data_IF_124901934116
#
_entry.id   IF_124901934116
#
_cell.length_a   1.000
_cell.length_b   1.000
_cell.length_c   1.000
_cell.angle_alpha   90.00
_cell.angle_beta   90.00
_cell.angle_gamma   90.00
#
_symmetry.space_group_name_H-M   'P 1'
#
loop_
_entity.id
_entity.type
_entity.pdbx_description
1 polymer ?
#
# COMPACT_ATOMS: atom_id res chain seq x y z
N UNK A 1 -19.77 -12.67 7.43
CA UNK A 1 -18.28 -11.66 7.08
C UNK A 1 -17.81 -9.96 6.79
N UNK A 2 -17.16 -9.89 7.77
CA UNK A 2 -16.57 -8.15 7.56
C UNK A 2 -16.20 -7.82 6.71
N UNK A 3 -16.73 -7.50 5.69
CA UNK A 3 -16.03 -6.93 4.43
C UNK A 3 -14.70 -5.22 5.37
N UNK A 4 -13.63 -5.71 5.26
CA UNK A 4 -12.66 -4.32 5.62
C UNK A 4 -12.03 -3.85 4.59
N UNK A 5 -12.12 -2.37 4.26
CA UNK A 5 -10.79 -1.74 3.11
C UNK A 5 -11.43 -0.46 3.10
N UNK A 6 -10.57 0.33 2.36
CA UNK A 6 -11.05 1.55 1.99
C UNK A 6 -10.92 2.21 0.41
N UNK A 7 -12.39 3.10 0.27
CA UNK A 7 -12.19 3.89 -1.15
C UNK A 7 -12.05 5.05 -1.14
N UNK A 8 -10.85 5.81 -1.54
CA UNK A 8 -9.74 6.87 -1.04
C UNK A 8 -10.48 7.46 -2.37
N UNK A 9 -10.80 8.90 -2.80
CA UNK A 9 -10.47 9.34 -4.38
C UNK A 9 -10.27 10.69 -3.56
N UNK A 10 -9.12 11.08 -4.27
CA UNK A 10 -8.78 12.71 -4.51
C UNK A 10 -8.05 13.22 -3.35
N UNK A 11 -8.00 14.28 -2.68
CA UNK A 11 -7.67 14.80 -1.44
C UNK A 11 -8.21 14.33 0.24
N UNK A 12 -9.37 13.36 -0.08
CA UNK A 12 -9.57 12.38 0.74
C UNK A 12 -8.67 11.27 1.23
N UNK A 13 -7.55 11.27 0.20
CA UNK A 13 -6.42 10.12 0.48
C UNK A 13 -5.43 10.88 1.36
N UNK A 14 -5.43 11.98 1.53
CA UNK A 14 -4.51 12.67 2.50
C UNK A 14 -4.87 13.08 3.81
N UNK A 15 -6.30 12.92 4.07
CA UNK A 15 -6.57 12.97 5.39
C UNK A 15 -5.96 12.24 6.13
N UNK A 16 -5.79 13.09 7.61
CA UNK A 16 -4.72 11.86 8.31
C UNK A 16 -5.55 11.11 9.09
N UNK A 17 -4.95 9.67 9.48
CA UNK A 17 -5.98 8.94 10.43
C UNK A 17 -5.28 8.63 11.41
N UNK A 18 -6.48 8.87 12.41
CA UNK A 18 -5.98 8.41 14.14
C UNK A 18 -5.90 6.97 14.02
N UNK A 19 -5.63 6.15 13.12
CA UNK A 19 -5.21 5.04 13.32
C UNK A 19 -4.03 4.20 12.59
N UNK A 20 -3.22 3.15 13.04
CA UNK A 20 -2.05 3.27 12.22
C UNK A 20 -2.96 2.44 10.55
N UNK A 21 -2.94 3.39 9.71
CA UNK A 21 -3.41 2.78 8.35
C UNK A 21 -2.38 3.52 7.28
N UNK A 22 -2.25 2.53 6.53
CA UNK A 22 -1.23 3.46 4.94
C UNK A 22 -2.21 4.58 4.52
N UNK A 23 -3.30 4.30 4.33
CA UNK A 23 -4.25 5.56 4.10
C UNK A 23 -5.37 5.85 5.11
N UNK A 24 -5.89 7.02 5.37
CA UNK A 24 -6.68 7.04 6.43
C UNK A 24 -8.14 7.36 5.54
N UNK A 25 -8.22 8.49 5.32
CA UNK A 25 -9.37 9.25 4.66
C UNK A 25 -9.88 9.64 5.52
N UNK A 26 -11.28 10.87 5.29
CA UNK A 26 -11.93 11.60 6.13
C UNK A 26 -13.08 10.79 6.68
N UNK A 27 -13.93 9.87 6.20
CA UNK A 27 -14.69 9.17 6.62
C UNK A 27 -15.73 9.97 5.87
N UNK A 28 -17.43 9.15 6.28
CA UNK A 28 -18.39 9.91 6.21
C UNK A 28 -19.07 10.35 7.63
N UNK A 29 -18.38 10.61 8.65
CA UNK A 29 -18.82 11.13 9.94
C UNK A 29 -17.45 10.93 11.09
N UNK A 30 -17.29 12.09 11.95
CA UNK A 30 -16.47 12.48 12.74
C UNK A 30 -16.15 11.59 13.56
N UNK A 31 -16.84 10.15 14.10
CA UNK A 31 -16.86 9.29 14.83
C UNK A 31 -16.17 8.30 14.30
N UNK A 32 -16.26 8.12 12.94
CA UNK A 32 -15.32 7.00 11.94
C UNK A 32 -14.34 7.97 11.45
N UNK A 33 -13.57 8.56 11.84
CA UNK A 33 -12.82 9.32 10.64
C UNK A 33 -11.65 8.42 10.01
N UNK A 34 -12.36 7.37 8.99
CA UNK A 34 -11.52 6.40 7.84
C UNK A 34 -12.66 5.98 7.01
N UNK A 35 -11.67 6.14 5.88
CA UNK A 35 -12.53 5.58 4.35
C UNK A 35 -12.88 6.96 3.90
N UNK A 36 -13.98 6.29 2.86
CA UNK A 36 -14.57 7.34 2.24
C UNK A 36 -15.55 8.33 2.80
N UNK A 37 -15.39 9.68 2.42
CA UNK A 37 -15.70 10.83 2.80
C UNK A 37 -17.39 11.82 1.74
N UNK A 38 -17.65 10.97 0.89
CA UNK A 38 -18.74 11.51 0.08
C UNK A 38 -18.15 12.47 -1.05
N UNK A 39 -16.45 12.45 -1.36
CA UNK A 39 -16.01 13.21 -2.47
C UNK A 39 -16.45 12.82 -3.86
N UNK A 40 -17.22 13.64 -4.86
CA UNK A 40 -17.37 13.50 -6.22
C UNK A 40 -16.21 13.06 -6.73
N UNK A 41 -16.38 12.09 -7.39
CA UNK A 41 -15.19 11.48 -8.31
C UNK A 41 -14.94 12.72 -9.85
N UNK A 42 -13.73 13.23 -10.04
CA UNK A 42 -14.11 14.18 -11.01
C UNK A 42 -12.18 14.25 -11.72
N UNK A 43 -12.70 14.80 -13.25
CA UNK A 43 -11.27 13.78 -14.06
C UNK A 43 -9.70 14.78 -13.37
N UNK A 44 -8.99 13.96 -13.23
CA UNK A 44 -7.80 14.32 -12.58
C UNK A 44 -7.48 13.76 -11.53
N UNK A 45 -8.72 12.85 -10.64
CA UNK A 45 -8.46 12.28 -9.65
C UNK A 45 -7.73 11.09 -10.30
N UNK A 46 -7.32 10.42 -9.15
CA UNK A 46 -6.88 8.91 -8.50
C UNK A 46 -8.34 8.21 -7.82
N UNK A 47 -8.63 7.13 -8.31
CA UNK A 47 -9.67 6.30 -7.07
C UNK A 47 -8.50 5.47 -6.47
N UNK A 48 -8.23 4.97 -4.83
CA UNK A 48 -7.69 3.73 -4.71
C UNK A 48 -8.56 3.05 -4.18
N UNK A 49 -8.76 1.71 -4.22
CA UNK A 49 -9.38 0.55 -3.38
C UNK A 49 -8.61 0.12 -3.30
N UNK A 50 -8.61 -0.57 -1.78
CA UNK A 50 -8.29 -1.09 -0.73
C UNK A 50 -8.96 -2.03 -0.03
N UNK A 51 -8.88 -3.04 -0.09
CA UNK A 51 -9.52 -4.30 -0.52
C UNK A 51 -8.99 -5.78 0.82
N UNK A 52 -9.64 -5.72 2.00
CA UNK A 52 -9.31 -7.02 2.90
C UNK A 52 -10.51 -8.32 2.82
N UNK A 53 -10.40 -8.63 2.92
CA UNK A 53 -11.18 -10.23 2.52
C UNK A 53 -10.76 -11.10 3.84
N UNK A 54 -11.99 -12.18 3.58
CA UNK A 54 -11.56 -13.50 4.99
C UNK A 54 -12.07 -14.79 4.12
N UNK A 55 -11.19 -15.71 3.61
CA UNK A 55 -11.78 -17.62 3.01
C UNK A 55 -11.16 -17.86 4.07
N UNK A 56 -11.96 -18.46 4.89
CA UNK A 56 -11.78 -19.90 5.80
C UNK A 56 -11.17 -19.55 6.80
N UNK A 57 -11.38 -18.19 7.51
CA UNK A 57 -11.15 -18.01 8.65
C UNK A 57 -9.20 -17.22 8.29
N UNK A 58 -8.92 -16.70 7.07
CA UNK A 58 -7.68 -16.19 6.39
C UNK A 58 -7.74 -15.24 5.57
N UNK A 59 -6.82 -13.79 6.31
CA UNK A 59 -7.09 -12.83 5.57
C UNK A 59 -6.52 -12.54 4.16
N UNK A 60 -6.99 -11.80 3.41
CA UNK A 60 -6.32 -10.91 2.24
C UNK A 60 -6.01 -9.47 2.19
N UNK A 61 -5.09 -9.32 1.03
CA UNK A 61 -4.91 -7.96 1.28
C UNK A 61 -4.70 -7.10 0.12
N UNK A 62 -5.15 -6.39 -0.79
CA UNK A 62 -5.08 -6.04 -2.01
C UNK A 62 -4.97 -4.79 -2.51
N UNK A 63 -4.34 -3.21 -2.87
CA UNK A 63 -4.72 -2.13 -3.39
C UNK A 63 -4.36 -1.93 -4.74
N UNK A 64 -5.67 -1.81 -5.40
CA UNK A 64 -5.24 -1.64 -6.72
C UNK A 64 -5.72 0.35 -6.74
N UNK A 65 -5.41 1.21 -8.09
CA UNK A 65 -5.53 2.58 -8.15
C UNK A 65 -6.24 2.38 -9.58
N UNK A 66 -7.28 3.45 -9.73
CA UNK A 66 -8.00 4.06 -11.06
C UNK A 66 -7.40 5.30 -11.68
N UNK A 67 -7.47 5.92 -12.08
CA UNK A 67 -7.92 7.17 -12.48
C UNK A 67 -9.01 7.26 -13.42
N UNK A 68 -9.52 8.82 -13.47
CA UNK A 68 -10.53 9.45 -14.27
C UNK A 68 -9.82 10.41 -15.25
N UNK A 69 -10.25 10.24 -16.12
CA UNK A 69 -9.87 11.33 -17.62
C UNK A 69 -8.17 11.74 -17.41
N UNK A 70 -7.46 12.50 -17.07
CA UNK A 70 -6.02 12.92 -17.22
C UNK A 70 -5.29 12.40 -15.97
N UNK A 71 -4.42 11.38 -16.16
CA UNK A 71 -3.73 10.80 -15.21
C UNK A 71 -2.25 12.49 -14.95
N UNK A 72 -2.36 12.73 -13.97
CA UNK A 72 -1.06 13.53 -13.45
C UNK A 72 0.10 13.12 -13.90
N UNK A 73 1.39 13.15 -14.13
CA UNK A 73 2.35 12.93 -14.36
C UNK A 73 3.77 12.30 -13.20
N UNK A 74 3.28 13.20 -12.33
CA UNK A 74 3.50 12.94 -10.12
C UNK A 74 3.42 11.44 -10.27
N UNK A 75 1.62 11.27 -10.51
CA UNK A 75 1.08 10.02 -9.57
C UNK A 75 1.14 8.97 -10.65
N UNK A 76 1.74 9.40 -12.11
CA UNK A 76 1.83 8.11 -13.11
C UNK A 76 3.45 7.53 -12.12
N UNK A 77 3.95 8.65 -12.00
CA UNK A 77 5.74 8.25 -12.13
C UNK A 77 5.72 7.54 -10.86
N UNK A 78 4.81 8.01 -9.65
CA UNK A 78 4.78 7.33 -8.24
C UNK A 78 4.29 5.63 -7.83
N UNK A 79 3.27 6.13 -8.86
CA UNK A 79 2.55 4.43 -9.55
C UNK A 79 3.50 3.79 -9.78
N UNK A 80 4.16 3.72 -10.93
CA UNK A 80 5.05 3.15 -11.87
C UNK A 80 6.95 2.75 -10.72
N UNK A 81 6.98 3.78 -9.85
CA UNK A 81 8.35 3.20 -8.75
C UNK A 81 7.55 2.43 -7.78
N UNK A 82 6.16 2.53 -7.09
CA UNK A 82 5.38 1.45 -6.61
C UNK A 82 6.11 0.30 -7.22
N UNK A 83 5.03 -0.09 -8.46
CA UNK A 83 5.65 -1.60 -9.02
C UNK A 83 7.09 -2.13 -9.07
N UNK A 84 8.04 -0.97 -9.41
CA UNK A 84 8.92 -1.19 -9.31
C UNK A 84 9.90 -1.31 -8.06
N UNK A 85 9.30 -1.14 -7.13
CA UNK A 85 9.83 -1.34 -5.63
C UNK A 85 9.23 -2.88 -5.05
N UNK A 86 7.79 -2.92 -5.52
CA UNK A 86 7.45 -4.96 -5.44
C UNK A 86 8.62 -5.41 -5.80
N UNK A 87 8.45 -5.25 -7.41
CA UNK A 87 9.74 -6.27 -7.97
C UNK A 87 11.08 -6.56 -7.67
N UNK A 88 11.98 -4.96 -7.12
CA UNK A 88 12.99 -5.14 -6.05
C UNK A 88 12.77 -6.18 -5.33
N UNK A 89 11.88 -6.09 -3.88
CA UNK A 89 11.50 -6.66 -3.14
C UNK A 89 11.78 -8.11 -3.16
N UNK A 90 10.36 -8.50 -4.30
CA UNK A 90 10.02 -10.09 -4.64
C UNK A 90 12.32 -10.56 -5.00
N UNK A 91 12.96 -9.89 -5.44
CA UNK A 91 14.25 -10.67 -5.63
C UNK A 91 15.17 -10.68 -4.20
N UNK A 92 14.77 -9.29 -3.12
CA UNK A 92 15.44 -9.06 -1.87
C UNK A 92 14.33 -10.60 -0.81
N UNK A 93 13.37 -10.60 -0.56
CA UNK A 93 12.82 -10.95 0.08
C UNK A 93 12.95 -12.47 0.36
N UNK A 94 13.79 -12.74 1.00
CA UNK A 94 13.92 -14.44 1.57
C UNK A 94 14.67 -14.83 2.63
N UNK A 95 14.56 -15.79 3.02
CA UNK A 95 14.35 -16.25 4.24
C UNK A 95 15.82 -15.80 4.97
N UNK A 96 15.72 -15.32 6.27
CA UNK A 96 17.04 -14.77 7.04
C UNK A 96 17.11 -12.98 6.98
N UNK A 97 16.38 -12.68 5.88
CA UNK A 97 16.40 -11.39 5.70
C UNK A 97 15.77 -10.01 6.51
N UNK A 98 16.44 -9.54 7.03
CA UNK A 98 15.10 -7.90 7.72
C UNK A 98 14.38 -7.69 7.69
N UNK A 99 12.89 -7.86 7.73
CA UNK A 99 12.10 -6.92 7.24
C UNK A 99 12.25 -5.07 7.59
N UNK A 100 13.30 -4.75 8.33
CA UNK A 100 13.91 -3.36 8.13
C UNK A 100 14.53 -3.33 6.70
N UNK A 101 15.55 -4.17 6.48
CA UNK A 101 16.06 -4.06 5.02
C UNK A 101 15.19 -3.47 4.08
N UNK A 102 14.01 -4.46 3.77
CA UNK A 102 13.20 -4.41 2.66
C UNK A 102 12.75 -3.14 2.84
N UNK A 103 12.36 -2.36 3.96
CA UNK A 103 11.74 -1.09 3.98
C UNK A 103 13.33 -0.16 3.37
N UNK A 104 14.43 0.06 3.81
CA UNK A 104 15.46 0.88 3.86
C UNK A 104 15.54 0.78 2.33
N UNK A 105 15.73 -0.48 1.36
CA UNK A 105 15.73 -0.65 -0.45
C UNK A 105 14.57 0.27 -0.49
N UNK A 106 13.06 -0.15 -0.18
CA UNK A 106 12.30 0.54 -0.72
C UNK A 106 12.21 2.79 -0.55
N UNK A 107 12.63 2.86 0.60
CA UNK A 107 13.56 4.25 0.84
C UNK A 107 13.95 4.71 0.14
N UNK A 108 15.43 4.04 -0.68
CA UNK A 108 16.55 4.51 -0.85
C UNK A 108 16.23 4.45 -2.41
N UNK A 109 14.98 4.06 -2.98
CA UNK A 109 14.42 3.69 -4.50
C UNK A 109 13.46 5.30 -4.40
N UNK A 110 12.89 5.49 -3.22
CA UNK A 110 11.82 6.56 -2.95
C UNK A 110 12.62 7.88 -3.23
N UNK A 111 13.86 8.08 -2.18
CA UNK A 111 14.43 8.68 -2.70
C UNK A 111 15.52 9.73 -3.78
N UNK A 112 16.33 8.38 -4.48
CA UNK A 112 16.55 8.67 -5.80
C UNK A 112 15.37 8.70 -6.57
N UNK A 113 14.02 8.77 -6.33
CA UNK A 113 13.02 9.13 -7.38
C UNK A 113 12.48 10.82 -7.12
N UNK A 114 12.80 11.34 -6.01
CA UNK A 114 12.58 12.36 -5.19
C UNK A 114 11.27 12.46 -5.19
N UNK A 115 10.64 11.62 -4.53
CA UNK A 115 9.66 11.03 -4.41
C UNK A 115 9.51 11.04 -2.36
N UNK A 116 9.79 11.45 -1.61
CA UNK A 116 10.24 11.18 -0.20
C UNK A 116 8.95 11.91 0.40
N UNK A 117 8.69 12.99 -0.20
CA UNK A 117 7.41 13.69 0.26
C UNK A 117 6.08 13.30 0.54
N UNK A 118 5.66 12.03 -0.01
CA UNK A 118 4.39 11.75 -0.86
C UNK A 118 4.55 9.94 -0.33
N UNK A 119 5.83 9.74 0.12
CA UNK A 119 6.04 8.23 0.41
C UNK A 119 4.81 7.56 1.70
N UNK A 120 4.46 6.76 1.67
CA UNK A 120 3.28 6.26 2.35
C UNK A 120 2.41 7.07 2.85
N UNK A 121 1.97 8.48 2.51
CA UNK A 121 1.69 9.69 2.91
C UNK A 121 2.20 11.13 2.89
N UNK A 122 1.32 11.90 2.77
CA UNK A 122 1.40 13.44 2.40
C UNK A 122 1.80 13.98 4.15
N UNK A 123 0.26 14.18 4.31
CA UNK A 123 0.33 15.03 6.01
C UNK A 123 0.79 14.18 7.10
N UNK A 124 0.39 13.10 6.82
CA UNK A 124 1.05 11.90 7.31
C UNK A 124 1.27 10.93 7.09
N UNK A 125 2.55 10.02 7.07
CA UNK A 125 3.29 9.03 6.66
C UNK A 125 3.46 7.98 7.62
N UNK A 126 2.70 6.81 7.04
CA UNK A 126 2.64 5.81 7.77
C UNK A 126 4.43 5.25 7.60
N UNK A 127 4.31 4.27 9.29
CA UNK A 127 5.78 4.08 9.52
C UNK A 127 6.26 2.89 8.99
N UNK A 128 5.67 2.21 8.23
CA UNK A 128 5.91 0.81 7.60
C UNK A 128 5.39 0.64 6.11
N UNK A 129 5.84 -0.07 5.16
CA UNK A 129 5.29 -0.23 3.69
C UNK A 129 4.70 -1.62 3.53
N UNK A 130 4.56 -2.45 4.60
CA UNK A 130 3.99 -3.92 4.44
C UNK A 130 3.73 -4.95 5.85
N UNK A 131 3.36 -5.94 6.25
CA UNK A 131 2.93 -6.87 6.99
C UNK A 131 2.95 -8.36 6.81
N UNK A 132 3.24 -8.50 7.63
CA UNK A 132 2.10 -10.32 7.29
C UNK A 132 0.77 -10.26 7.88
N UNK A 133 0.17 -10.85 6.63
CA UNK A 133 -1.26 -11.18 6.75
C UNK A 133 -1.38 -12.52 6.73
N UNK A 134 -2.78 -13.04 7.63
CA UNK A 134 -3.15 -14.39 8.06
C UNK A 134 -4.35 -14.63 8.53
N UNK A 135 -3.96 -14.92 9.69
CA UNK A 135 -5.45 -14.83 10.62
C UNK A 135 -5.52 -13.52 11.33
N UNK A 136 -5.15 -12.32 11.28
CA UNK A 136 -5.11 -11.29 10.92
C UNK A 136 -4.58 -10.50 10.37
N UNK A 137 -5.17 -9.22 9.90
CA UNK A 137 -5.10 -8.39 8.38
C UNK A 137 -3.43 -8.33 8.96
N UNK A 138 -2.82 -7.77 9.67
CA UNK A 138 -2.08 -7.02 10.04
C UNK A 138 -1.25 -7.70 11.74
N UNK A 139 -0.24 -8.49 10.93
CA UNK A 139 0.41 -9.17 12.04
C UNK A 139 2.19 -9.26 11.75
N UNK A 140 2.70 -10.00 12.38
CA UNK A 140 4.11 -9.72 11.81
C UNK A 140 4.36 -10.80 11.01
N UNK A 141 5.47 -10.95 9.67
CA UNK A 141 6.63 -9.80 10.24
C UNK A 141 6.30 -8.60 9.73
N UNK A 142 6.32 -7.32 10.33
CA UNK A 142 6.31 -6.02 9.89
C UNK A 142 7.41 -4.95 9.12
N UNK A 143 7.17 -4.31 8.20
CA UNK A 143 8.35 -4.15 7.39
C UNK A 143 8.54 -2.58 7.71
N UNK A 144 9.34 -1.95 8.93
CA UNK A 144 9.24 -1.10 9.40
C UNK A 144 10.86 -0.48 9.45
N UNK A 145 11.03 0.72 9.88
CA UNK A 145 12.46 0.90 10.04
C UNK A 145 13.08 0.44 10.77
N UNK A 146 12.50 0.31 12.07
CA UNK A 146 12.92 -0.05 13.21
C UNK A 146 12.23 -1.76 13.71
N UNK A 147 11.82 -2.72 12.66
CA UNK A 147 11.36 -4.15 12.77
C UNK A 147 12.60 -4.82 13.02
N UNK A 148 12.10 -5.47 14.08
CA UNK A 148 13.27 -6.80 14.85
C UNK A 148 12.87 -8.01 14.06
N UNK A 149 11.60 -8.10 13.21
CA UNK A 149 11.25 -9.41 12.90
C UNK A 149 12.29 -9.80 11.26
N UNK A 150 12.63 -10.73 10.84
CA UNK A 150 13.48 -11.59 10.19
C UNK A 150 12.32 -12.31 9.23
N UNK A 151 12.49 -12.05 8.07
CA UNK A 151 11.63 -13.10 7.22
C UNK A 151 12.01 -14.46 7.46
N UNK A 152 11.29 -15.32 7.13
CA UNK A 152 11.02 -17.14 7.51
C UNK A 152 10.01 -17.51 6.15
N UNK A 153 10.66 -19.18 5.60
CA UNK A 153 9.95 -19.40 4.60
C UNK A 153 8.49 -19.65 5.08
N UNK A 154 7.45 -19.30 4.19
CA UNK A 154 6.24 -19.78 4.37
C UNK A 154 5.61 -18.20 5.11
N UNK A 155 6.29 -17.50 5.32
CA UNK A 155 5.51 -16.55 5.97
C UNK A 155 4.60 -15.53 4.35
N UNK A 156 3.66 -15.31 4.90
CA UNK A 156 2.40 -14.49 4.29
C UNK A 156 2.63 -12.68 4.34
N UNK A 157 3.00 -12.44 3.15
CA UNK A 157 3.08 -11.11 3.72
C UNK A 157 2.55 -9.75 2.40
N UNK A 158 1.69 -8.66 2.75
CA UNK A 158 0.86 -7.56 2.29
C UNK A 158 2.19 -6.81 2.12
N UNK A 159 2.70 -6.23 0.86
CA UNK A 159 3.55 -5.35 0.29
C UNK A 159 2.99 -3.80 -0.49
N UNK A 160 2.90 -2.73 0.09
CA UNK A 160 2.10 -1.58 -0.08
C UNK A 160 3.09 -0.70 -0.12
N UNK A 161 3.87 0.02 -0.94
CA UNK A 161 4.26 0.93 -1.05
C UNK A 161 3.51 2.01 -2.07
N UNK A 162 2.70 2.65 -1.10
CA UNK A 162 1.76 4.06 -1.59
C UNK A 162 2.63 5.42 -1.73
N UNK A 163 1.78 6.25 -2.39
CA UNK A 163 2.09 7.49 -2.51
C UNK A 163 1.04 8.40 -2.40
N UNK A 164 0.95 9.47 -1.81
CA UNK A 164 -0.05 10.26 -2.10
C UNK A 164 0.33 12.06 -2.59
N UNK A 165 -0.74 12.32 -3.69
CA UNK A 165 -0.51 13.55 -4.46
C UNK A 165 -1.35 14.20 -4.10
N UNK A 166 -0.79 15.56 -3.70
CA UNK A 166 -1.83 16.46 -3.03
C UNK A 166 -2.26 16.79 -4.34
N UNK A 167 -4.03 16.73 -3.84
CA UNK A 167 -4.98 17.35 -4.96
C UNK A 167 -5.26 16.27 -6.25
N UNK A 168 -4.27 15.22 -6.03
CA UNK A 168 -4.59 14.07 -7.33
C UNK A 168 -5.46 12.73 -6.41
N UNK A 169 -4.92 12.43 -5.32
CA UNK A 169 -4.92 11.57 -4.44
C UNK A 169 -3.74 10.28 -4.22
N UNK A 170 -4.28 9.18 -4.03
CA UNK A 170 -3.32 8.09 -4.04
C UNK A 170 -3.01 7.15 -4.72
N UNK A 171 -1.76 6.50 -4.87
CA UNK A 171 -1.25 5.42 -6.48
C UNK A 171 -0.45 4.86 -5.49
N UNK A 172 -0.38 3.57 -6.08
CA UNK A 172 0.91 2.27 -5.88
C UNK A 172 -0.39 1.79 -5.53
N UNK A 173 0.53 -0.19 -5.43
CA UNK A 173 -0.17 -1.39 -5.27
C UNK A 173 0.27 -1.47 -3.81
N UNK A 174 -0.88 -2.38 -3.89
CA UNK A 174 -0.49 -3.82 -3.25
C UNK A 174 -0.77 -5.18 -3.23
N UNK A 175 -0.06 -5.93 -2.74
CA UNK A 175 -0.15 -7.39 -3.20
C UNK A 175 0.14 -8.63 -2.00
N UNK A 176 -0.25 -9.64 -1.83
CA UNK A 176 0.40 -10.46 -0.56
C UNK A 176 1.71 -11.18 -1.55
N UNK A 177 2.45 -11.74 -0.65
CA UNK A 177 3.17 -12.58 -1.26
C UNK A 177 3.47 -13.57 -0.56
N UNK A 178 4.24 -14.98 -0.91
CA UNK A 178 5.09 -15.61 0.19
C UNK A 178 6.22 -15.99 0.10
N UNK A 179 6.78 -15.89 1.82
CA UNK A 179 8.33 -15.78 1.65
C UNK A 179 8.95 -17.31 0.78
N UNK A 180 9.42 -17.16 -0.47
CA UNK A 180 10.50 -18.67 -0.65
C UNK A 180 11.64 -18.77 -0.69
N UNK A 181 11.90 -19.84 -0.42
CA UNK A 181 13.87 -20.36 -0.50
C UNK A 181 14.37 -19.28 -1.45
N UNK A 182 14.12 -18.42 -2.72
CA UNK A 182 15.02 -17.81 -3.72
C UNK A 182 13.97 -16.17 -3.87
N UNK A 183 12.88 -15.73 -3.02
CA UNK A 183 12.40 -14.68 -2.96
C UNK A 183 11.10 -14.89 -2.76
N UNK A 184 10.26 -13.44 -2.62
CA UNK A 184 8.82 -13.40 -2.85
C UNK A 184 8.51 -13.87 -4.08
N UNK A 185 7.13 -14.72 -4.11
CA UNK A 185 6.10 -15.09 -4.71
C UNK A 185 5.02 -14.43 -4.59
N UNK A 186 4.70 -13.59 -5.67
CA UNK A 186 3.20 -13.44 -5.73
C UNK A 186 2.08 -14.22 -5.87
N UNK A 187 0.83 -14.21 -4.98
CA UNK A 187 -0.08 -14.42 -5.09
C UNK A 187 -1.42 -13.85 -5.45
N UNK A 188 -1.63 -12.49 -5.09
CA UNK A 188 -2.14 -11.38 -5.57
C UNK A 188 -2.38 -11.97 -7.64
N UNK A 189 -3.56 -12.34 -7.73
CA UNK A 189 -4.09 -12.60 -9.24
C UNK A 189 -4.59 -11.19 -9.61
N UNK A 190 -4.22 -10.05 -10.02
CA UNK A 190 -5.11 -8.53 -10.46
C UNK A 190 -3.68 -8.03 -11.24
N UNK A 191 -4.18 -7.35 -12.32
CA UNK A 191 -3.17 -6.34 -13.00
C UNK A 191 -2.84 -5.54 -11.91
N UNK A 192 -1.17 -5.13 -12.27
CA UNK A 192 -0.93 -3.58 -11.20
C UNK A 192 -1.15 -2.48 -12.44
N UNK A 193 -1.10 -2.16 -13.04
CA UNK A 193 -1.21 -0.87 -13.81
C UNK A 193 -2.43 -0.23 -13.29
N UNK A 194 -2.22 0.75 -13.29
CA UNK A 194 -3.36 2.10 -12.82
C UNK A 194 -4.16 2.11 -14.38
N UNK A 195 -5.27 2.03 -14.19
CA UNK A 195 -6.52 1.64 -15.05
C UNK A 195 -7.32 2.81 -15.33
N UNK A 196 -7.49 3.81 -16.28
CA UNK A 196 -8.97 4.42 -16.22
C UNK A 196 -10.33 3.59 -16.03
N UNK A 197 -11.19 4.66 -15.34
CA UNK A 197 -12.61 4.26 -15.36
C UNK A 197 -13.58 5.33 -16.16
#
# INVERSE_FOLDING_TARGET
EIFMGNVLCGDNADAPSPYDFAMGGAGLHESLPVGCNGTVIEPGMTVMVDMCGNFNGYMTDMTRVFYVGKLDETAKKAHELSIAIHHRLMEEGKPGVAASRLYEIAMEMTKEAGLEAYFMGHKQQAGYIGHGVGIEVNESPVLAPRSRDVLEAGNIIALEPKYVIPGVGAVGVESTYVVTETGLECVTNYPEEIAEL
#
